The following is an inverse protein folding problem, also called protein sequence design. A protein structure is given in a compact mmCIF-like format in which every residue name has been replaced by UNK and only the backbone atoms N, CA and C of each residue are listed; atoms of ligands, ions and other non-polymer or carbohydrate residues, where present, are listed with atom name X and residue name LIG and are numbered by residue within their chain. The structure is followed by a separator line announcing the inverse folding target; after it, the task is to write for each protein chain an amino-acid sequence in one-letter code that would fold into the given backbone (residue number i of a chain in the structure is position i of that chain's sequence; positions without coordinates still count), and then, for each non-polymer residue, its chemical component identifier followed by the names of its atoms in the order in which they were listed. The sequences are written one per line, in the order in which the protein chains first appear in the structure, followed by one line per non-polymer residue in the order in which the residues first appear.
data_IF_363281435488
#
_entry.id   IF_363281435488
#
_cell.length_a   1.000
_cell.length_b   1.000
_cell.length_c   1.000
_cell.angle_alpha   90.00
_cell.angle_beta   90.00
_cell.angle_gamma   90.00
#
_symmetry.space_group_name_H-M   'P 1'
#
loop_
_entity.id
_entity.type
_entity.pdbx_description
1 polymer ?
#
# COMPACT_ATOMS: atom_id res chain seq x y z
N UNK A 1 3.80 -7.36 -8.72
CA UNK A 1 2.88 -8.63 -9.75
C UNK A 1 2.18 -9.15 -9.45
N UNK A 2 1.26 -9.16 -10.66
CA UNK A 2 -0.22 -10.07 -10.33
C UNK A 2 -0.03 -11.10 -11.00
N UNK A 3 -0.98 -12.27 -10.80
CA UNK A 3 -0.93 -13.51 -11.67
C UNK A 3 -2.53 -13.61 -12.39
N UNK A 4 -2.03 -13.79 -13.33
CA UNK A 4 -3.86 -13.74 -14.69
C UNK A 4 -4.57 -15.20 -13.95
N UNK A 5 -5.04 -15.37 -13.57
CA UNK A 5 -5.92 -16.34 -13.68
C UNK A 5 -6.81 -16.79 -14.72
N UNK A 6 -6.66 -18.23 -15.56
CA UNK A 6 -7.86 -18.46 -16.25
C UNK A 6 -8.18 -19.92 -15.80
N UNK A 7 -9.47 -19.98 -15.95
CA UNK A 7 -10.16 -21.55 -15.32
C UNK A 7 -10.15 -22.26 -16.67
N UNK A 8 -9.16 -23.14 -16.69
CA UNK A 8 -8.91 -24.71 -17.96
C UNK A 8 -9.98 -25.68 -17.02
N UNK A 9 -11.14 -26.24 -17.43
CA UNK A 9 -12.09 -27.34 -16.88
C UNK A 9 -11.94 -27.38 -15.41
N UNK A 10 -11.60 -27.70 -14.52
CA UNK A 10 -11.55 -27.85 -13.11
C UNK A 10 -10.49 -26.97 -12.15
N UNK A 11 -9.59 -26.72 -12.95
CA UNK A 11 -8.60 -25.83 -11.91
C UNK A 11 -8.12 -24.68 -13.35
N UNK A 12 -7.69 -23.64 -12.00
CA UNK A 12 -6.91 -22.39 -11.77
C UNK A 12 -5.77 -22.58 -12.98
N UNK A 13 -5.46 -22.08 -13.63
CA UNK A 13 -4.38 -21.77 -14.41
C UNK A 13 -3.54 -20.46 -14.54
N UNK A 14 -2.28 -19.90 -14.04
CA UNK A 14 -1.82 -18.75 -14.52
C UNK A 14 -1.70 -18.91 -15.83
N UNK A 15 -1.97 -17.64 -16.77
CA UNK A 15 -2.35 -17.59 -18.34
C UNK A 15 -1.65 -16.52 -18.31
N UNK A 16 -0.68 -15.96 -17.61
CA UNK A 16 0.36 -14.67 -17.84
C UNK A 16 0.51 -14.28 -16.46
N UNK A 17 1.97 -13.08 -16.66
CA UNK A 17 1.93 -12.41 -15.68
C UNK A 17 1.64 -11.27 -15.93
N UNK A 18 1.20 -10.00 -14.73
CA UNK A 18 1.13 -8.69 -15.37
C UNK A 18 2.26 -8.10 -14.30
N UNK A 19 3.32 -7.30 -14.46
CA UNK A 19 3.60 -6.04 -13.30
C UNK A 19 3.08 -4.79 -13.45
N UNK A 20 3.16 -3.81 -12.54
CA UNK A 20 2.29 -2.73 -13.16
C UNK A 20 3.50 -2.17 -11.69
N UNK A 21 4.32 -1.34 -12.84
CA UNK A 21 5.44 -0.78 -11.76
C UNK A 21 5.20 0.58 -12.07
N UNK A 22 5.87 2.34 -11.47
CA UNK A 22 5.49 3.70 -11.31
C UNK A 22 4.11 3.67 -10.75
N UNK A 23 3.55 2.97 -9.61
CA UNK A 23 2.94 2.63 -8.76
C UNK A 23 3.48 3.26 -7.62
N UNK A 24 2.66 4.38 -6.90
CA UNK A 24 2.88 4.95 -5.13
C UNK A 24 2.14 3.71 -4.11
N UNK A 25 2.83 3.30 -3.39
CA UNK A 25 2.68 2.23 -2.67
C UNK A 25 1.04 2.82 -1.89
N UNK A 26 1.55 4.12 -1.40
CA UNK A 26 0.47 4.90 -1.00
C UNK A 26 0.16 6.47 -1.52
N UNK A 27 -0.92 6.74 -1.84
CA UNK A 27 -0.94 8.63 -2.67
C UNK A 27 -2.10 9.02 -1.98
N UNK A 28 -1.35 10.42 -1.43
CA UNK A 28 -2.55 11.25 -0.51
C UNK A 28 -1.88 12.73 -0.74
N UNK A 29 -3.57 13.26 -1.48
CA UNK A 29 -3.51 14.69 -2.13
C UNK A 29 -4.30 15.41 -1.27
N UNK A 30 -3.82 16.79 -0.52
CA UNK A 30 -4.05 17.49 0.27
C UNK A 30 -4.37 18.52 -0.24
N UNK A 31 -5.17 19.18 -1.36
CA UNK A 31 -5.18 20.38 -2.66
C UNK A 31 -5.81 21.79 -0.99
N UNK A 32 -5.52 22.68 -1.41
CA UNK A 32 -5.99 24.40 -0.78
C UNK A 32 -7.64 24.03 -1.30
N UNK A 33 -7.49 24.18 -2.91
CA UNK A 33 -8.99 23.93 -3.91
C UNK A 33 -8.66 23.25 -4.74
N UNK A 34 -9.37 22.72 -5.65
CA UNK A 34 -9.63 21.79 -6.91
C UNK A 34 -8.30 22.29 -7.54
N UNK A 35 -7.64 21.34 -7.97
CA UNK A 35 -6.29 21.51 -8.46
C UNK A 35 -6.31 21.89 -10.38
N UNK A 36 -7.21 21.79 -10.80
CA UNK A 36 -7.71 22.22 -12.20
C UNK A 36 -8.07 23.41 -12.39
N UNK A 37 -8.71 23.83 -11.14
CA UNK A 37 -8.83 25.33 -11.01
C UNK A 37 -7.64 26.78 -10.93
N UNK A 38 -6.68 25.75 -11.10
CA UNK A 38 -5.43 27.10 -11.08
C UNK A 38 -4.37 26.26 -11.41
N UNK A 39 -4.34 25.23 -11.66
CA UNK A 39 -3.02 24.89 -12.65
C UNK A 39 -3.51 24.50 -14.33
N UNK A 40 -3.03 24.00 -14.93
CA UNK A 40 -2.50 23.64 -16.62
C UNK A 40 -3.19 21.86 -16.12
N UNK A 41 -3.53 21.48 -16.87
CA UNK A 41 -3.16 19.84 -17.10
C UNK A 41 -2.21 19.18 -16.88
N UNK A 42 -0.94 19.99 -17.77
CA UNK A 42 -0.03 19.56 -18.22
C UNK A 42 1.17 20.09 -16.99
N UNK A 43 0.89 20.84 -15.96
CA UNK A 43 1.19 20.84 -14.55
C UNK A 43 0.86 20.04 -13.47
N UNK A 44 -0.47 19.49 -13.57
CA UNK A 44 -0.82 18.41 -12.64
C UNK A 44 -0.53 16.95 -13.15
N UNK A 45 0.05 16.79 -14.43
CA UNK A 45 0.44 15.12 -14.78
C UNK A 45 2.05 15.81 -14.45
N UNK A 46 2.94 16.60 -14.73
CA UNK A 46 4.47 16.97 -14.48
C UNK A 46 4.62 16.71 -13.15
N UNK A 47 3.54 16.62 -12.38
CA UNK A 47 4.08 16.70 -10.08
C UNK A 47 3.25 15.65 -10.17
N UNK A 48 2.52 15.01 -10.80
CA UNK A 48 1.47 13.97 -10.39
C UNK A 48 0.30 14.19 -9.49
N UNK A 49 -0.23 15.41 -9.65
CA UNK A 49 -0.56 16.23 -8.46
C UNK A 49 -2.55 15.89 -8.36
N UNK A 50 -2.68 15.03 -9.11
CA UNK A 50 -4.02 14.69 -8.52
C UNK A 50 -4.38 12.89 -8.81
N UNK A 51 -4.87 12.28 -8.47
CA UNK A 51 -5.27 10.83 -8.42
C UNK A 51 -5.42 10.00 -10.32
N UNK A 52 -5.53 10.91 -11.19
CA UNK A 52 -5.51 10.68 -12.80
C UNK A 52 -4.10 10.45 -13.24
N UNK A 53 -3.45 11.81 -12.75
CA UNK A 53 -2.06 11.67 -13.28
C UNK A 53 -1.41 10.30 -12.67
N UNK A 54 -1.48 10.18 -11.24
CA UNK A 54 -0.57 9.24 -10.66
C UNK A 54 -1.55 7.70 -11.47
N UNK A 55 -2.77 7.65 -11.79
CA UNK A 55 -2.84 6.58 -12.50
C UNK A 55 -2.37 6.55 -14.17
N UNK A 56 -2.38 7.71 -15.12
CA UNK A 56 -1.41 7.73 -16.32
C UNK A 56 -0.18 7.18 -16.04
N UNK A 57 0.45 7.49 -15.07
CA UNK A 57 1.85 7.63 -14.81
C UNK A 57 2.06 6.28 -14.60
N UNK A 58 1.64 5.11 -14.40
CA UNK A 58 1.73 3.93 -13.91
C UNK A 58 1.91 3.06 -15.35
N UNK A 59 3.02 2.10 -15.29
CA UNK A 59 3.05 1.48 -16.42
C UNK A 59 2.97 -0.36 -16.25
N UNK A 60 2.35 -0.77 -17.06
CA UNK A 60 1.76 -2.15 -17.27
C UNK A 60 2.76 -2.75 -18.01
N UNK A 61 3.51 -3.78 -17.24
CA UNK A 61 4.49 -4.63 -18.21
C UNK A 61 3.48 -6.18 -18.28
N UNK A 62 3.31 -6.62 -19.40
CA UNK A 62 2.99 -8.02 -19.54
C UNK A 62 3.58 -9.04 -20.10
N UNK A 63 3.71 -10.09 -19.16
CA UNK A 63 4.15 -11.77 -19.72
C UNK A 63 3.28 -12.57 -20.44
N UNK A 64 3.46 -12.78 -21.63
CA UNK A 64 2.62 -13.78 -22.34
C UNK A 64 1.44 -13.84 -22.92
N UNK A 65 0.24 -13.01 -22.78
CA UNK A 65 -0.76 -13.13 -23.43
C UNK A 65 -1.06 -11.05 -23.65
N UNK A 66 -1.56 -10.94 -24.34
CA UNK A 66 -1.64 -9.53 -24.40
C UNK A 66 -2.45 -9.29 -23.58
N UNK A 67 -2.70 -8.39 -23.19
CA UNK A 67 -4.00 -7.69 -22.11
C UNK A 67 -3.97 -5.95 -22.02
N UNK A 68 -5.06 -5.76 -22.10
CA UNK A 68 -5.91 -4.44 -22.05
C UNK A 68 -4.78 -3.50 -20.96
N UNK A 69 -3.86 -3.20 -21.23
CA UNK A 69 -3.13 -2.40 -20.24
C UNK A 69 -3.80 -1.04 -19.33
N UNK A 70 -4.84 -0.81 -20.20
CA UNK A 70 -5.72 0.54 -19.36
C UNK A 70 -6.83 0.21 -18.56
N UNK A 71 -6.95 -0.83 -19.25
CA UNK A 71 -8.15 -1.57 -17.75
C UNK A 71 -7.60 -2.67 -16.94
N UNK A 72 -6.05 -2.74 -16.80
CA UNK A 72 -5.65 -3.20 -15.81
C UNK A 72 -5.38 -2.45 -14.82
N UNK A 73 -4.40 -0.94 -15.46
CA UNK A 73 -4.19 0.05 -15.08
C UNK A 73 -5.50 0.29 -13.80
N UNK A 74 -6.87 0.93 -14.80
CA UNK A 74 -7.95 1.20 -14.30
C UNK A 74 -8.50 -0.06 -12.90
N UNK A 75 -8.35 -1.09 -12.87
CA UNK A 75 -8.57 -1.92 -11.78
C UNK A 75 -7.75 -2.00 -10.99
N UNK A 76 -6.38 -1.68 -10.79
CA UNK A 76 -5.60 -1.86 -10.20
C UNK A 76 -4.94 -0.32 -9.10
N UNK A 77 -5.85 0.69 -10.08
CA UNK A 77 -5.70 2.12 -8.85
C UNK A 77 -7.10 2.05 -8.43
N UNK A 78 -8.53 1.42 -8.63
CA UNK A 78 -9.79 1.11 -8.16
C UNK A 78 -9.37 0.41 -6.86
N UNK A 79 -8.94 -0.53 -6.74
CA UNK A 79 -8.35 -1.52 -5.89
C UNK A 79 -7.65 -0.88 -5.00
N UNK A 80 -6.35 0.25 -4.99
CA UNK A 80 -5.80 0.78 -4.51
C UNK A 80 -7.02 2.02 -3.60
N UNK A 81 -7.85 2.54 -4.29
CA UNK A 81 -8.97 3.38 -3.87
C UNK A 81 -9.98 2.61 -3.10
N UNK A 82 -10.31 1.40 -3.35
CA UNK A 82 -11.02 0.44 -2.42
C UNK A 82 -10.38 0.42 -0.83
N UNK A 83 -8.54 0.23 -1.11
CA UNK A 83 -8.41 -0.17 0.21
C UNK A 83 -8.02 1.55 1.21
N UNK A 84 -8.62 2.44 0.53
CA UNK A 84 -8.39 3.91 1.44
C UNK A 84 -6.53 4.06 1.01
N UNK A 85 -5.71 4.08 -0.06
CA UNK A 85 -4.44 3.89 -0.22
C UNK A 85 -4.32 4.93 -0.88
N UNK A 86 -5.22 5.72 -2.13
CA UNK A 86 -5.74 6.45 -3.04
C UNK A 86 -6.56 7.44 -2.68
N UNK A 87 -6.41 8.62 -2.22
CA UNK A 87 -7.49 9.54 -1.71
C UNK A 87 -7.04 10.81 -1.49
N UNK A 88 -7.90 11.70 -2.06
CA UNK A 88 -8.02 13.35 -2.16
C UNK A 88 -8.63 13.94 -1.21
N UNK A 89 -8.21 14.45 -0.18
CA UNK A 89 -8.93 15.12 1.13
C UNK A 89 -9.27 16.68 0.66
N UNK A 90 -10.36 17.01 0.03
CA UNK A 90 -10.59 18.21 -0.01
C UNK A 90 -10.93 19.29 1.18
N UNK A 91 -10.36 20.42 1.18
CA UNK A 91 -11.00 21.54 2.25
C UNK A 91 -10.09 20.87 3.84
N UNK A 92 -9.30 19.74 3.83
CA UNK A 92 -8.68 19.38 4.91
C UNK A 92 -7.85 20.50 5.84
N UNK A 93 -6.84 21.39 4.07
CA UNK A 93 -5.64 21.83 4.27
C UNK A 93 -6.14 23.61 4.57
N UNK A 94 -5.78 23.93 6.00
CA UNK A 94 -6.16 25.26 7.06
C UNK A 94 -4.26 25.99 6.54
N UNK A 95 -4.78 27.05 5.74
CA UNK A 95 -4.17 27.87 5.83
C UNK A 95 -4.06 29.06 6.86
N UNK A 96 -2.84 29.07 7.15
CA UNK A 96 -3.12 30.35 8.47
C UNK A 96 -1.76 31.43 7.92
N UNK A 97 -2.08 32.77 7.59
CA UNK A 97 -1.03 33.65 6.82
C UNK A 97 -0.27 34.10 8.62
N UNK A 98 0.88 33.83 8.08
CA UNK A 98 1.91 34.04 9.34
C UNK A 98 2.31 35.95 9.44
N UNK A 99 1.84 36.69 8.64
CA UNK A 99 2.47 37.84 8.46
C UNK A 99 3.48 38.79 7.82
N UNK A 100 4.81 37.22 7.52
CA UNK A 100 5.51 38.01 6.63
C UNK A 100 5.81 37.55 5.21
N UNK A 101 4.62 37.11 4.47
CA UNK A 101 4.49 36.46 3.16
C UNK A 101 4.68 35.32 3.29
N UNK A 102 4.71 34.36 4.48
CA UNK A 102 4.88 32.61 4.87
C UNK A 102 3.27 32.44 5.02
N UNK A 103 3.06 31.56 5.11
CA UNK A 103 1.61 30.76 5.38
C UNK A 103 2.13 29.76 6.34
N UNK A 104 1.27 29.33 7.51
CA UNK A 104 1.90 28.34 8.15
C UNK A 104 0.36 27.69 7.31
N UNK A 105 0.48 26.09 7.48
CA UNK A 105 -0.66 25.21 6.87
C UNK A 105 -0.67 24.30 7.81
N UNK A 106 -2.03 23.44 7.84
CA UNK A 106 -1.84 22.88 8.88
C UNK A 106 -2.77 21.76 8.58
N UNK A 107 -2.90 20.09 8.45
CA UNK A 107 -3.85 19.35 7.95
C UNK A 107 -3.93 17.90 9.14
N UNK A 108 -5.33 17.24 9.18
CA UNK A 108 -5.62 16.14 10.44
C UNK A 108 -6.08 15.34 8.96
N UNK A 109 -5.46 14.19 9.07
CA UNK A 109 -5.42 13.08 8.18
C UNK A 109 -5.65 11.62 9.29
N UNK A 110 -6.35 10.76 8.87
CA UNK A 110 -6.10 9.38 9.31
C UNK A 110 -5.28 8.25 8.51
N UNK A 111 -4.30 7.73 9.49
CA UNK A 111 -3.21 6.70 8.67
C UNK A 111 -3.92 5.32 8.46
N UNK A 112 -3.89 5.26 7.22
CA UNK A 112 -4.88 3.79 6.80
C UNK A 112 -4.08 2.75 7.18
N UNK A 113 -4.81 2.07 7.99
CA UNK A 113 -4.37 0.17 8.48
C UNK A 113 -4.10 -0.68 7.17
N UNK A 114 -4.06 -0.06 6.29
CA UNK A 114 -3.79 -1.07 4.78
C UNK A 114 -2.32 -0.66 4.75
N UNK A 115 -1.89 0.40 4.76
CA UNK A 115 -0.63 1.02 4.19
C UNK A 115 0.45 0.25 5.03
N UNK A 116 1.38 -0.03 3.95
CA UNK A 116 2.66 -0.73 4.95
C UNK A 116 3.23 0.02 5.34
N UNK A 117 4.67 -0.61 6.40
CA UNK A 117 5.48 -0.32 6.58
C UNK A 117 6.47 0.21 5.54
N UNK A 118 5.99 1.34 5.27
CA UNK A 118 7.43 2.12 4.80
C UNK A 118 8.19 3.39 4.45
N UNK A 119 9.27 3.59 3.72
CA UNK A 119 9.51 4.91 4.12
C UNK A 119 8.78 5.85 2.57
N UNK A 120 8.31 7.19 2.98
CA UNK A 120 6.98 7.93 2.18
C UNK A 120 7.77 9.21 2.15
N UNK A 121 7.44 10.27 1.11
CA UNK A 121 7.85 11.05 0.71
C UNK A 121 6.34 12.12 0.64
N UNK A 122 6.32 13.45 1.70
CA UNK A 122 5.80 14.32 1.86
C UNK A 122 6.08 15.49 0.97
N UNK A 123 5.48 15.83 0.41
CA UNK A 123 5.99 16.71 -1.01
C UNK A 123 4.64 18.26 -0.74
N UNK A 124 5.25 19.48 -0.81
CA UNK A 124 4.64 20.78 -0.37
C UNK A 124 5.17 21.34 -1.82
N UNK A 125 4.05 21.85 -2.18
CA UNK A 125 4.22 23.06 -3.51
C UNK A 125 3.47 23.73 -3.19
N UNK A 126 4.60 25.21 -3.42
CA UNK A 126 3.81 26.32 -3.28
C UNK A 126 3.98 26.90 -4.62
N UNK A 127 2.25 27.70 -4.86
CA UNK A 127 1.68 27.83 -6.11
C UNK A 127 1.44 29.79 -6.30
N UNK A 128 2.40 30.21 -7.29
CA UNK A 128 1.30 31.67 -7.31
C UNK A 128 1.45 31.75 -9.24
N UNK A 129 0.65 32.55 -9.24
CA UNK A 129 -0.41 32.56 -10.76
C UNK A 129 -0.32 31.30 -11.86
N UNK A 130 -0.39 30.19 -11.13
CA UNK A 130 -0.81 28.92 -11.49
C UNK A 130 0.24 28.32 -11.92
N UNK A 131 1.46 28.87 -11.37
CA UNK A 131 3.07 28.03 -11.63
C UNK A 131 3.33 27.58 -10.40
N UNK A 132 4.42 26.38 -10.26
CA UNK A 132 5.17 25.81 -8.65
C UNK A 132 5.92 26.80 -8.86
N UNK A 133 6.16 28.27 -7.67
CA UNK A 133 7.14 28.84 -7.32
C UNK A 133 7.94 28.21 -6.31
N UNK A 134 7.48 26.82 -5.32
CA UNK A 134 8.63 26.37 -4.66
C UNK A 134 7.93 25.32 -4.30
N UNK A 135 9.10 24.33 -3.96
CA UNK A 135 8.56 23.22 -3.77
C UNK A 135 9.73 22.65 -2.23
N UNK A 136 9.27 21.53 -0.98
CA UNK A 136 9.16 21.23 -0.10
C UNK A 136 8.93 19.78 0.25
N UNK A 137 9.74 19.03 0.88
CA UNK A 137 10.01 17.52 0.86
C UNK A 137 10.17 17.15 2.01
N UNK A 138 9.34 16.59 2.99
CA UNK A 138 9.87 15.67 4.10
C UNK A 138 9.81 14.79 3.82
N UNK A 139 11.07 13.46 4.45
CA UNK A 139 10.40 11.73 4.78
C UNK A 139 9.70 11.27 5.96
N UNK A 140 8.93 10.85 5.77
CA UNK A 140 8.16 9.81 6.99
C UNK A 140 8.70 8.43 7.20
N UNK A 141 9.45 8.19 7.94
CA UNK A 141 9.77 6.92 7.98
C UNK A 141 8.66 6.22 8.73
N UNK A 142 8.04 4.85 8.68
CA UNK A 142 6.87 4.30 8.95
C UNK A 142 7.53 2.76 9.49
N UNK A 143 7.53 2.56 10.78
CA UNK A 143 7.69 1.50 11.55
C UNK A 143 6.97 0.52 12.01
N UNK A 144 6.61 -0.75 11.86
CA UNK A 144 6.25 -1.54 13.39
C UNK A 144 6.63 -1.02 14.33
N UNK A 145 5.53 -1.01 14.94
CA UNK A 145 5.57 -0.93 16.42
C UNK A 145 4.69 -1.95 17.43
N UNK A 146 5.23 -2.34 18.55
CA UNK A 146 4.52 -3.53 19.33
C UNK A 146 4.86 -4.65 18.54
N UNK A 147 3.76 -5.93 19.14
CA UNK A 147 3.81 -7.30 18.83
C UNK A 147 4.33 -7.59 17.59
N UNK A 148 3.51 -7.14 16.52
CA UNK A 148 4.20 -7.08 15.18
C UNK A 148 4.89 -6.69 14.69
N UNK A 149 6.09 -5.60 15.19
CA UNK A 149 7.30 -5.45 15.45
C UNK A 149 8.14 -5.77 15.53
N UNK A 150 7.89 -5.92 16.66
CA UNK A 150 8.71 -7.31 17.71
C UNK A 150 9.02 -8.65 17.10
N UNK A 151 7.86 -9.30 16.45
CA UNK A 151 8.18 -10.42 15.77
C UNK A 151 9.07 -10.01 14.01
N UNK A 152 8.99 -8.85 13.80
CA UNK A 152 9.10 -8.89 12.63
C UNK A 152 11.15 -8.19 13.06
N UNK A 153 11.31 -7.61 13.36
CA UNK A 153 12.62 -7.34 14.40
C UNK A 153 13.65 -8.72 14.56
N UNK A 154 12.40 -9.45 15.01
CA UNK A 154 12.83 -10.68 15.23
C UNK A 154 13.40 -11.43 13.90
N UNK A 155 12.77 -11.89 13.19
CA UNK A 155 12.49 -12.10 12.04
C UNK A 155 13.61 -11.86 10.71
N UNK A 156 13.85 -10.43 11.16
CA UNK A 156 14.99 -9.89 10.30
C UNK A 156 16.12 -9.44 10.43
N UNK A 157 16.17 -9.60 11.98
CA UNK A 157 17.45 -9.05 12.53
C UNK A 157 18.09 -10.36 13.15
N UNK A 158 17.66 -11.46 13.11
CA UNK A 158 17.69 -12.69 14.06
C UNK A 158 16.92 -13.69 13.45
N UNK A 159 17.43 -14.06 12.04
CA UNK A 159 17.05 -14.92 10.99
C UNK A 159 16.84 -16.56 11.26
N UNK A 160 18.31 -16.28 12.25
CA UNK A 160 18.97 -18.07 12.69
C UNK A 160 18.42 -18.30 13.48
N UNK A 161 18.20 -17.54 14.29
CA UNK A 161 17.12 -17.75 15.43
C UNK A 161 15.89 -18.03 15.90
N UNK A 162 14.82 -17.03 14.79
CA UNK A 162 13.65 -17.26 14.65
C UNK A 162 12.97 -18.72 13.93
N UNK A 163 14.12 -18.71 12.82
CA UNK A 163 14.16 -20.53 12.34
C UNK A 163 14.05 -21.38 13.13
N UNK A 164 15.06 -21.44 13.86
CA UNK A 164 15.09 -23.00 15.45
C UNK A 164 13.60 -22.60 16.02
N UNK A 165 13.36 -21.44 16.74
CA UNK A 165 12.04 -21.24 17.42
C UNK A 165 11.08 -21.90 16.75
N UNK A 166 10.79 -21.79 15.63
CA UNK A 166 9.67 -21.73 14.66
C UNK A 166 9.69 -23.57 14.39
N UNK A 167 10.91 -24.23 14.28
CA UNK A 167 10.49 -25.51 13.80
C UNK A 167 10.00 -25.99 15.36
N UNK A 168 10.90 -25.65 16.25
CA UNK A 168 10.49 -26.07 18.04
C UNK A 168 8.98 -26.03 17.90
N UNK A 169 8.48 -24.99 17.71
CA UNK A 169 7.32 -24.56 17.78
C UNK A 169 6.43 -25.26 16.75
N UNK A 170 6.72 -25.99 15.91
CA UNK A 170 6.04 -26.18 15.02
C UNK A 170 5.66 -27.96 15.54
N UNK A 171 7.04 -28.40 16.14
CA UNK A 171 7.18 -30.07 16.37
C UNK A 171 6.58 -30.11 17.59
N UNK A 172 6.91 -29.19 18.66
CA UNK A 172 5.41 -28.94 19.80
C UNK A 172 4.34 -28.88 19.86
N UNK A 173 3.79 -28.43 18.74
CA UNK A 173 2.52 -28.48 18.50
C UNK A 173 1.66 -29.23 17.83
N UNK A 174 2.88 -29.76 16.68
CA UNK A 174 2.39 -31.18 16.05
C UNK A 174 2.16 -32.21 17.44
N UNK A 175 3.25 -32.98 18.34
CA UNK A 175 3.05 -33.42 18.95
C UNK A 175 1.91 -33.30 20.60
N UNK A 176 1.74 -32.13 20.58
CA UNK A 176 0.90 -31.36 21.47
C UNK A 176 -0.58 -32.01 20.88
N UNK A 177 -1.06 -31.41 19.41
CA UNK A 177 -1.99 -31.74 18.61
C UNK A 177 -2.55 -33.29 18.63
N UNK A 178 -1.34 -33.81 18.21
CA UNK A 178 -1.51 -35.61 18.38
C UNK A 178 -1.66 -36.45 19.76
N UNK A 179 -1.09 -35.69 20.90
CA UNK A 179 -1.75 -36.10 22.25
C UNK A 179 -2.72 -35.52 22.71
N UNK A 180 -3.09 -34.51 22.09
CA UNK A 180 -4.69 -33.80 22.21
C UNK A 180 -5.88 -35.17 21.52
N UNK A 181 -5.43 -35.16 20.68
CA UNK A 181 -6.01 -35.97 19.75
C UNK A 181 -6.54 -37.50 19.80
N UNK A 182 -4.99 -38.53 20.53
CA UNK A 182 -5.25 -39.37 21.46
C UNK A 182 -6.01 -39.31 22.43
N UNK A 183 -6.09 -38.25 23.34
CA UNK A 183 -6.80 -37.90 24.66
C UNK A 183 -7.87 -37.93 24.10
N UNK A 184 -8.94 -37.50 23.10
CA UNK A 184 -10.21 -37.21 23.07
C UNK A 184 -10.61 -38.47 22.14
N UNK A 185 -10.19 -38.62 21.66
CA UNK A 185 -10.61 -40.12 20.43
C UNK A 185 -10.33 -41.23 20.88
N UNK A 186 -9.28 -41.90 21.84
CA UNK A 186 -8.66 -42.91 22.15
C UNK A 186 -9.63 -43.49 23.14
N UNK A 187 -10.73 -42.46 24.47
CA UNK A 187 -11.81 -43.21 24.77
C UNK A 187 -13.01 -43.67 23.85
N UNK A 188 -12.98 -43.65 22.79
CA UNK A 188 -13.89 -44.18 22.05
C UNK A 188 -14.03 -45.72 21.68
N UNK A 189 -12.57 -45.90 21.36
CA UNK A 189 -11.93 -46.81 20.46
C UNK A 189 -12.10 -48.25 22.04
N UNK A 190 -12.70 -48.06 23.21
CA UNK A 190 -12.90 -49.48 24.45
C UNK A 190 -13.91 -49.62 24.56
N UNK A 191 -14.91 -49.32 23.68
CA UNK A 191 -16.69 -49.50 23.71
C UNK A 191 -17.09 -50.41 22.67
N UNK A 192 -16.40 -51.35 22.03
CA UNK A 192 -17.15 -52.38 21.37
C UNK A 192 -16.20 -53.88 21.87
#
# INVERSE_FOLDING_TARGET
MFNKKVRYGPIWVSSGKVEISRAPSLFFAFPSRPPETFLSRETIDAYELDETAVRDEMRVDAFGEEVDEALMRQHFFNLKRQQGLYETFDGVLKLVPAGDGTAAFSFDFHWPKTAPPDTYEIELYELRDGEVTGEAGQTLKLVLTGFPGFIHSLAMEKARWYGLFAVLFAVSFGLGIDYLARKIFGGVARAH
#
